data_IF_941986324292
#
_entry.id   IF_941986324292
#
_cell.length_a   1.000
_cell.length_b   1.000
_cell.length_c   1.000
_cell.angle_alpha   90.00
_cell.angle_beta   90.00
_cell.angle_gamma   90.00
#
_symmetry.space_group_name_H-M   'P 1'
#
loop_
_entity.id
_entity.type
_entity.pdbx_description
1 polymer ?
#
# COMPACT_ATOMS: atom_id res chain seq x y z
N UNK A 1 -28.44 -12.56 15.44
CA UNK A 1 -27.85 -10.94 15.63
C UNK A 1 -27.72 -10.00 15.12
N UNK A 2 -27.68 -8.61 15.58
CA UNK A 2 -28.23 -7.22 14.93
C UNK A 2 -28.36 -7.42 13.70
N UNK A 3 -28.37 -7.07 12.46
CA UNK A 3 -28.24 -7.01 11.17
C UNK A 3 -27.53 -5.67 10.89
N UNK A 4 -26.80 -4.86 12.03
CA UNK A 4 -26.40 -3.78 11.88
C UNK A 4 -25.40 -3.45 12.11
N UNK A 5 -24.59 -2.34 11.43
CA UNK A 5 -23.18 -2.07 12.28
C UNK A 5 -23.21 -0.68 12.68
N UNK A 6 -21.94 0.06 12.99
CA UNK A 6 -21.49 0.86 13.39
C UNK A 6 -21.11 1.97 12.00
N UNK A 7 -19.94 0.88 11.37
CA UNK A 7 -19.34 1.67 10.55
C UNK A 7 -19.55 0.12 9.41
N UNK A 8 -19.72 0.90 8.74
CA UNK A 8 -19.31 0.46 7.13
C UNK A 8 -18.31 0.89 6.41
N UNK A 9 -17.17 -0.66 6.06
CA UNK A 9 -16.11 -0.08 5.40
C UNK A 9 -16.63 -0.80 3.69
N UNK A 10 -15.98 0.26 2.76
CA UNK A 10 -15.99 -0.56 1.34
C UNK A 10 -14.76 -0.41 0.42
N UNK A 11 -14.27 -1.49 0.80
CA UNK A 11 -13.30 -2.09 0.05
C UNK A 11 -11.60 -1.95 0.82
N UNK A 12 -11.02 -3.41 0.78
CA UNK A 12 -9.98 -3.79 2.01
C UNK A 12 -8.47 -3.05 1.12
N UNK A 13 -8.45 -2.08 0.56
CA UNK A 13 -7.28 -1.72 0.56
C UNK A 13 -6.61 -0.59 1.41
N UNK A 14 -5.61 0.18 0.87
CA UNK A 14 -4.71 0.75 1.37
C UNK A 14 -5.46 2.15 2.73
N UNK A 15 -6.62 2.70 2.17
CA UNK A 15 -7.54 3.44 3.28
C UNK A 15 -8.31 2.62 3.57
N UNK A 16 -8.75 1.35 3.37
CA UNK A 16 -9.93 0.85 4.04
C UNK A 16 -9.29 -0.02 5.48
N UNK A 17 -8.29 -0.09 4.58
CA UNK A 17 -7.21 -0.98 5.84
C UNK A 17 -6.99 0.03 7.22
N UNK A 18 -6.45 1.15 6.72
CA UNK A 18 -6.15 2.59 7.91
C UNK A 18 -7.05 2.75 8.59
N UNK A 19 -8.20 2.90 7.74
CA UNK A 19 -9.38 3.20 8.45
C UNK A 19 -10.00 2.27 9.73
N UNK A 20 -10.19 1.28 9.18
CA UNK A 20 -10.68 -0.38 10.38
C UNK A 20 -9.63 -0.42 11.46
N UNK A 21 -8.42 -0.55 11.14
CA UNK A 21 -7.48 -0.38 12.09
C UNK A 21 -7.72 0.68 13.19
N UNK A 22 -7.38 1.91 12.44
CA UNK A 22 -7.45 2.98 13.42
C UNK A 22 -8.52 3.05 14.19
N UNK A 23 -10.20 2.81 13.28
CA UNK A 23 -11.38 3.00 14.15
C UNK A 23 -11.55 1.81 15.35
N UNK A 24 -11.27 0.74 14.96
CA UNK A 24 -11.00 -0.55 16.13
C UNK A 24 -10.05 -0.41 16.97
N UNK A 25 -9.21 0.20 17.11
CA UNK A 25 -8.38 0.58 18.70
C UNK A 25 -9.38 1.03 19.74
N UNK A 26 -10.29 1.59 19.42
CA UNK A 26 -11.17 1.71 20.69
C UNK A 26 -12.08 0.53 21.60
N UNK A 27 -12.17 -0.46 20.60
CA UNK A 27 -12.45 -1.75 20.79
C UNK A 27 -14.43 -1.61 21.16
N UNK A 28 -15.13 -0.33 20.75
CA UNK A 28 -16.26 0.00 20.83
C UNK A 28 -17.50 -0.26 20.05
N UNK A 29 -17.19 -0.45 18.60
CA UNK A 29 -17.16 -0.05 17.20
C UNK A 29 -17.63 -1.45 16.67
N UNK A 30 -18.90 -1.62 16.09
CA UNK A 30 -19.03 -2.87 15.25
C UNK A 30 -18.41 -2.27 13.75
N UNK A 31 -17.55 -2.92 13.25
CA UNK A 31 -16.85 -2.32 12.02
C UNK A 31 -16.95 -3.56 11.22
N UNK A 32 -17.71 -3.34 10.25
CA UNK A 32 -17.47 -4.54 8.72
C UNK A 32 -16.97 -3.68 7.55
N UNK A 33 -16.64 -5.02 6.82
CA UNK A 33 -15.61 -4.27 5.19
C UNK A 33 -16.11 -5.46 4.18
N UNK A 34 -16.21 -4.94 3.16
CA UNK A 34 -17.23 -5.54 1.85
C UNK A 34 -16.01 -5.30 1.11
N UNK A 35 -15.07 -6.08 0.50
CA UNK A 35 -14.17 -6.51 -0.74
C UNK A 35 -14.75 -7.68 -1.84
N UNK A 36 -14.90 -6.67 -2.99
CA UNK A 36 -15.40 -7.42 -4.02
C UNK A 36 -14.40 -8.36 -4.47
N UNK A 37 -12.91 -8.48 -4.18
CA UNK A 37 -12.05 -9.90 -4.64
C UNK A 37 -11.80 -10.61 -3.47
N UNK A 38 -11.41 -11.79 -3.55
CA UNK A 38 -10.98 -12.70 -2.53
C UNK A 38 -9.97 -12.42 -1.85
N UNK A 39 -9.73 -13.38 -1.02
CA UNK A 39 -8.11 -13.16 0.12
C UNK A 39 -7.25 -14.23 -0.74
N UNK A 40 -6.18 -13.66 -0.97
CA UNK A 40 -4.93 -14.71 -1.31
C UNK A 40 -4.17 -14.53 -0.13
N UNK A 41 -3.25 -15.80 -0.02
CA UNK A 41 -2.18 -15.97 0.56
C UNK A 41 -1.34 -15.85 0.06
N UNK A 42 -0.20 -15.25 0.88
CA UNK A 42 1.41 -14.88 0.28
C UNK A 42 1.85 -15.75 -1.05
N UNK A 43 1.65 -17.34 -0.38
CA UNK A 43 2.29 -18.80 -1.01
C UNK A 43 1.31 -18.76 -1.96
N UNK A 44 0.46 -17.82 -2.97
CA UNK A 44 0.15 -18.05 -4.01
C UNK A 44 0.94 -16.85 -5.27
N UNK A 45 1.22 -16.12 -4.78
CA UNK A 45 2.00 -15.00 -5.47
C UNK A 45 2.71 -15.72 -6.52
N UNK A 46 3.09 -15.67 -7.63
CA UNK A 46 3.65 -16.33 -8.46
C UNK A 46 5.30 -15.26 -8.47
N UNK A 47 5.65 -14.29 -7.58
CA UNK A 47 7.12 -13.61 -7.00
C UNK A 47 8.30 -14.96 -6.98
N UNK A 48 7.72 -16.02 -6.62
CA UNK A 48 9.12 -17.06 -6.50
C UNK A 48 8.94 -18.05 -7.91
N UNK A 49 8.20 -18.23 -8.45
CA UNK A 49 8.15 -18.87 -9.80
C UNK A 49 9.19 -18.25 -11.02
N UNK A 50 10.16 -19.40 -11.45
CA UNK A 50 11.19 -18.55 -12.21
C UNK A 50 10.85 -17.94 -13.51
N UNK A 51 9.32 -18.37 -13.73
CA UNK A 51 8.40 -17.46 -15.45
C UNK A 51 7.45 -16.36 -14.88
N UNK A 52 8.04 -15.73 -13.97
CA UNK A 52 6.81 -14.81 -13.50
C UNK A 52 7.01 -13.54 -14.36
N UNK A 53 7.43 -13.36 -15.26
CA UNK A 53 7.32 -12.28 -16.38
C UNK A 53 6.41 -12.54 -16.94
N UNK A 54 6.00 -13.99 -17.50
CA UNK A 54 4.76 -14.67 -17.90
C UNK A 54 3.80 -14.65 -16.85
N UNK A 55 3.56 -14.38 -16.03
CA UNK A 55 2.55 -14.64 -15.24
C UNK A 55 2.06 -12.94 -15.30
N UNK A 56 2.78 -11.94 -15.26
CA UNK A 56 3.13 -10.71 -14.69
C UNK A 56 2.38 -9.94 -15.92
N UNK A 57 2.73 -10.44 -17.12
CA UNK A 57 2.04 -10.13 -18.98
C UNK A 57 0.31 -10.71 -18.87
N UNK A 58 -0.43 -11.33 -18.40
CA UNK A 58 -0.94 -12.24 -18.46
C UNK A 58 -1.92 -12.30 -16.86
N UNK A 59 -1.64 -13.56 -16.01
CA UNK A 59 -3.04 -14.10 -14.96
C UNK A 59 -2.60 -12.90 -13.61
N UNK A 60 -1.35 -12.45 -13.66
CA UNK A 60 -0.80 -11.45 -12.49
C UNK A 60 -0.75 -9.85 -13.14
N UNK A 61 -1.37 -9.78 -13.99
CA UNK A 61 -1.62 -8.03 -15.11
C UNK A 61 -1.56 -7.50 -14.06
N UNK A 62 -1.14 -5.69 -13.71
CA UNK A 62 -1.72 -5.23 -12.77
C UNK A 62 -3.17 -4.47 -13.77
N UNK A 63 -2.85 -4.92 -15.09
CA UNK A 63 -4.02 -4.38 -15.56
C UNK A 63 -5.36 -5.05 -15.63
N UNK A 64 -6.40 -4.79 -14.84
CA UNK A 64 -8.00 -5.93 -14.63
C UNK A 64 -7.97 -6.52 -15.96
N UNK A 65 -8.26 -5.39 -17.19
CA UNK A 65 -8.65 -5.94 -18.51
C UNK A 65 -7.46 -7.07 -19.38
N UNK A 66 -6.98 -6.88 -19.05
CA UNK A 66 -5.28 -7.72 -19.09
C UNK A 66 -6.22 -9.62 -18.14
N UNK A 67 -6.02 -8.94 -17.06
CA UNK A 67 -5.67 -10.16 -15.70
C UNK A 67 -7.42 -11.01 -15.82
N UNK A 68 -8.56 -10.39 -16.31
CA UNK A 68 -9.40 -11.18 -16.05
C UNK A 68 -9.80 -12.25 -15.31
N UNK A 69 -10.03 -11.61 -14.11
CA UNK A 69 -10.36 -12.52 -13.00
C UNK A 69 -11.79 -12.15 -12.40
N UNK A 70 -12.27 -13.42 -11.81
CA UNK A 70 -13.98 -12.88 -11.86
C UNK A 70 -14.26 -11.70 -10.90
N UNK A 71 -13.14 -11.11 -10.15
CA UNK A 71 -13.63 -9.81 -9.48
C UNK A 71 -13.21 -8.74 -10.06
N UNK A 72 -12.45 -8.64 -11.47
CA UNK A 72 -12.45 -7.31 -12.49
C UNK A 72 -13.47 -7.57 -13.33
N UNK A 73 -13.76 -6.38 -13.52
CA UNK A 73 -14.65 -5.97 -14.51
C UNK A 73 -14.23 -5.09 -15.35
N UNK A 74 -14.83 -5.02 -16.57
CA UNK A 74 -14.07 -3.87 -17.36
C UNK A 74 -13.98 -2.24 -17.22
N UNK A 75 -12.97 -1.81 -17.62
CA UNK A 75 -13.05 -0.72 -17.27
C UNK A 75 -12.62 -0.08 -18.32
N UNK A 76 -13.02 1.07 -18.83
CA UNK A 76 -13.17 1.86 -20.43
C UNK A 76 -12.23 3.04 -19.96
N UNK A 77 -10.89 3.07 -20.52
CA UNK A 77 -10.09 3.38 -20.69
C UNK A 77 -9.71 4.37 -22.01
N UNK A 78 -10.32 3.97 -22.29
CA UNK A 78 -10.15 3.81 -24.38
C UNK A 78 -9.88 5.45 -24.47
N UNK A 79 -10.43 6.65 -23.59
CA UNK A 79 -10.18 8.25 -23.46
C UNK A 79 -8.83 8.40 -22.25
N UNK A 80 -8.27 7.71 -21.97
CA UNK A 80 -6.72 7.81 -20.94
C UNK A 80 -5.84 7.37 -21.85
N UNK A 81 -4.84 8.03 -21.82
CA UNK A 81 -3.20 8.31 -21.94
C UNK A 81 -2.59 7.05 -21.29
N UNK A 82 -3.68 6.32 -20.05
CA UNK A 82 -2.78 5.76 -19.13
C UNK A 82 -3.63 5.00 -18.76
N UNK A 83 -2.93 3.16 -18.79
CA UNK A 83 -3.73 2.09 -18.18
C UNK A 83 -3.78 1.69 -16.77
N UNK A 84 -4.82 1.34 -17.06
CA UNK A 84 -4.66 1.33 -15.02
C UNK A 84 -4.42 0.20 -14.35
N UNK A 85 -3.95 0.23 -13.81
CA UNK A 85 -3.11 -0.38 -12.46
C UNK A 85 -4.02 -0.96 -11.26
N UNK A 86 -4.93 -2.17 -10.97
CA UNK A 86 -5.72 -1.91 -10.20
C UNK A 86 -5.71 -3.43 -9.65
N UNK A 87 -5.75 -3.92 -8.49
CA UNK A 87 -6.27 -5.17 -7.60
C UNK A 87 -7.20 -5.28 -7.29
N UNK A 88 -8.19 -6.56 -7.70
CA UNK A 88 -9.75 -6.03 -7.00
C UNK A 88 -8.80 -7.83 -5.97
N UNK A 89 -9.09 -7.50 -4.44
CA UNK A 89 -8.91 -8.59 -3.68
C UNK A 89 -8.36 -7.93 -2.21
N UNK A 90 -8.28 -8.88 -0.69
CA UNK A 90 -8.09 -8.41 0.10
C UNK A 90 -6.22 -7.92 0.04
N UNK A 91 -6.35 -6.46 0.81
CA UNK A 91 -5.40 -5.90 0.66
C UNK A 91 -5.07 -4.21 -0.89
N UNK A 92 -6.01 -4.82 -1.34
CA UNK A 92 -6.48 -4.08 -3.09
C UNK A 92 -5.31 -3.56 -3.49
N UNK A 93 -4.73 -2.85 -3.80
CA UNK A 93 -3.56 -2.18 -4.62
C UNK A 93 -2.08 -2.06 -4.29
N UNK A 94 -2.14 -2.55 -2.99
CA UNK A 94 -0.69 -2.63 -2.24
C UNK A 94 -0.16 -4.14 -2.50
N UNK A 95 -1.15 -4.80 -3.00
CA UNK A 95 -0.65 -6.18 -3.42
C UNK A 95 0.02 -5.96 -4.34
N UNK A 96 0.34 -4.51 -5.65
CA UNK A 96 0.82 -4.70 -7.03
C UNK A 96 1.73 -3.58 -6.77
N UNK A 97 1.73 -2.88 -5.56
CA UNK A 97 3.14 -1.63 -5.88
C UNK A 97 4.22 -2.44 -5.79
N UNK A 98 5.52 -1.46 -5.78
CA UNK A 98 7.02 -1.91 -5.79
C UNK A 98 7.31 -2.07 -4.30
N UNK A 99 6.62 -1.34 -3.41
CA UNK A 99 7.07 -1.11 -2.06
C UNK A 99 8.11 0.27 -2.35
N UNK A 100 7.90 1.09 -2.82
CA UNK A 100 8.83 2.56 -3.33
C UNK A 100 8.15 3.09 -2.45
N UNK A 101 8.32 3.97 -0.55
CA UNK A 101 7.23 4.55 -0.18
C UNK A 101 8.10 5.64 0.63
N UNK A 102 8.57 6.64 -0.27
CA UNK A 102 8.99 7.98 0.24
C UNK A 102 7.90 8.55 0.71
N UNK A 103 8.25 9.92 1.41
CA UNK A 103 7.34 10.64 2.01
C UNK A 103 7.20 11.44 1.06
N UNK A 104 5.71 12.32 1.27
CA UNK A 104 5.70 14.21 0.28
C UNK A 104 7.25 14.78 0.57
N UNK A 105 7.15 15.76 0.09
CA UNK A 105 8.07 16.74 0.38
C UNK A 105 7.12 17.81 0.90
N UNK A 106 7.34 18.86 1.88
CA UNK A 106 6.63 20.16 2.01
C UNK A 106 6.12 20.43 1.15
N UNK A 107 6.77 20.77 -0.40
CA UNK A 107 6.29 21.43 -1.26
C UNK A 107 5.19 21.02 -1.82
N UNK A 108 4.75 19.92 -1.51
CA UNK A 108 4.21 18.84 -2.65
C UNK A 108 2.46 19.52 -2.32
N UNK A 109 2.36 19.99 -0.67
CA UNK A 109 1.23 20.31 -0.33
C UNK A 109 0.99 22.07 -0.67
N UNK A 110 2.22 22.56 -1.51
CA UNK A 110 1.69 23.79 -1.64
C UNK A 110 2.09 24.24 -3.13
N UNK A 111 1.84 23.42 -4.10
CA UNK A 111 1.91 23.15 -5.70
C UNK A 111 1.25 24.52 -6.08
N UNK A 112 0.23 24.95 -5.46
CA UNK A 112 -0.96 26.36 -6.09
C UNK A 112 -0.13 27.68 -6.04
N UNK A 113 0.50 27.56 -4.47
CA UNK A 113 1.04 28.71 -4.09
C UNK A 113 2.63 28.65 -4.56
N UNK A 114 3.72 27.60 -4.39
CA UNK A 114 4.39 27.47 -5.24
C UNK A 114 4.94 27.70 -7.00
N UNK A 115 4.14 27.10 -7.33
CA UNK A 115 4.40 26.60 -8.87
C UNK A 115 2.87 27.01 -9.89
N UNK A 116 1.97 27.70 -9.01
CA UNK A 116 0.72 28.21 -9.73
C UNK A 116 0.00 27.19 -10.89
N UNK A 117 0.29 25.38 -10.12
CA UNK A 117 -0.20 24.56 -10.81
C UNK A 117 -1.38 23.77 -9.70
N UNK A 118 -2.69 23.15 -10.02
CA UNK A 118 -3.16 22.33 -9.72
C UNK A 118 -3.89 23.77 -8.00
N UNK A 119 -4.10 23.05 -7.19
CA UNK A 119 -4.50 23.59 -5.60
C UNK A 119 -3.65 22.72 -4.89
N UNK A 120 -3.47 24.17 -3.39
CA UNK A 120 -2.84 23.60 -2.04
C UNK A 120 -3.51 22.07 -1.60
N UNK A 121 -3.27 21.78 -0.88
CA UNK A 121 -3.66 20.70 0.18
C UNK A 121 -4.41 21.20 1.61
N UNK A 122 -5.51 20.90 1.62
CA UNK A 122 -5.77 21.44 2.76
C UNK A 122 -4.99 21.47 4.16
N UNK A 123 -3.94 20.25 4.40
CA UNK A 123 -3.30 19.70 5.34
C UNK A 123 -1.58 20.27 4.83
N UNK A 124 -0.90 20.41 5.89
CA UNK A 124 0.18 20.77 5.92
C UNK A 124 1.11 19.53 6.44
N UNK A 125 2.23 19.79 5.59
CA UNK A 125 3.36 18.21 6.28
C UNK A 125 3.38 17.91 7.58
N UNK A 126 3.29 19.21 8.22
CA UNK A 126 3.95 19.10 9.96
C UNK A 126 2.04 18.51 10.17
N UNK A 127 1.38 18.39 10.28
CA UNK A 127 0.32 17.94 10.68
C UNK A 127 0.08 16.46 10.20
N UNK A 128 0.50 15.98 8.96
CA UNK A 128 1.07 14.67 8.82
C UNK A 128 2.20 13.94 9.09
N UNK A 129 2.83 15.01 9.54
CA UNK A 129 3.83 14.34 10.23
C UNK A 129 4.31 12.76 11.19
N UNK A 130 3.23 13.41 12.14
CA UNK A 130 2.92 12.58 13.35
C UNK A 130 2.23 10.86 12.34
N UNK A 131 1.60 11.25 11.26
CA UNK A 131 1.05 9.48 11.12
C UNK A 131 1.57 8.97 9.88
N UNK A 132 2.50 9.77 9.06
CA UNK A 132 4.27 9.55 8.70
C UNK A 132 4.96 8.24 9.00
N UNK A 133 5.13 8.82 10.66
CA UNK A 133 5.52 8.24 11.54
C UNK A 133 5.09 6.75 11.77
N UNK A 134 4.05 6.79 11.86
CA UNK A 134 2.97 5.07 12.49
C UNK A 134 2.87 4.51 11.38
N UNK A 135 2.56 5.22 9.95
CA UNK A 135 2.23 4.63 8.75
C UNK A 135 4.53 3.71 8.28
N UNK A 136 4.82 4.44 9.07
CA UNK A 136 6.05 3.91 8.63
C UNK A 136 6.69 2.44 9.69
N UNK A 137 6.18 3.23 10.64
CA UNK A 137 6.54 1.67 11.68
C UNK A 137 5.73 0.53 11.20
N UNK A 138 4.02 0.51 10.66
CA UNK A 138 3.27 -0.03 10.25
C UNK A 138 3.30 -0.99 9.10
N UNK A 139 3.97 -0.28 8.11
CA UNK A 139 4.60 -0.74 6.73
C UNK A 139 5.87 -1.52 7.02
N UNK A 140 6.53 -0.92 7.97
CA UNK A 140 8.43 -1.63 8.09
C UNK A 140 8.73 -0.64 7.05
N UNK A 141 9.23 0.38 6.86
CA UNK A 141 9.61 0.65 5.83
C UNK A 141 11.35 0.93 6.42
N UNK A 142 11.88 0.13 5.31
CA UNK A 142 13.57 0.43 5.16
C UNK A 142 14.30 1.45 4.32
N UNK A 143 14.97 2.16 4.86
CA UNK A 143 16.19 2.92 4.53
C UNK A 143 17.05 3.82 5.26
N UNK A 144 17.89 4.75 4.76
CA UNK A 144 18.47 5.63 5.75
C UNK A 144 18.52 6.75 5.83
N UNK A 145 18.32 7.15 7.32
CA UNK A 145 18.00 8.59 7.88
C UNK A 145 19.32 9.45 7.34
N UNK A 146 18.92 10.89 7.75
CA UNK A 146 19.76 11.78 7.69
C UNK A 146 19.67 12.56 6.11
N UNK A 147 18.46 12.31 5.27
CA UNK A 147 18.53 13.02 4.03
C UNK A 147 18.77 14.15 3.80
N UNK A 148 19.38 14.90 3.32
CA UNK A 148 19.22 16.24 3.52
C UNK A 148 17.84 17.07 2.57
N UNK A 149 18.07 15.69 1.36
CA UNK A 149 16.58 16.21 0.50
C UNK A 149 15.17 16.17 1.42
N UNK A 150 15.32 15.35 2.31
CA UNK A 150 13.46 14.71 3.02
C UNK A 150 13.70 15.18 4.38
N UNK A 151 12.49 15.50 5.26
CA UNK A 151 12.46 15.52 6.64
C UNK A 151 13.01 14.58 7.34
N UNK A 152 13.30 14.44 8.00
CA UNK A 152 14.12 13.48 9.58
C UNK A 152 12.76 12.36 9.03
N UNK A 153 13.05 11.61 9.21
CA UNK A 153 12.55 10.21 9.16
C UNK A 153 12.91 9.66 10.82
N UNK A 154 12.11 9.10 12.06
CA UNK A 154 12.63 8.82 13.03
C UNK A 154 12.81 7.30 13.16
N UNK A 155 12.29 6.14 12.32
CA UNK A 155 11.87 5.04 12.59
C UNK A 155 12.26 4.52 11.34
N UNK A 156 13.32 3.67 10.89
CA UNK A 156 13.90 3.11 9.67
C UNK A 156 13.89 1.92 10.05
N UNK A 157 13.82 0.40 9.27
CA UNK A 157 14.47 -0.72 9.05
C UNK A 157 15.70 -0.48 8.30
N UNK A 158 16.84 -1.12 8.51
CA UNK A 158 18.07 -1.05 8.10
C UNK A 158 17.66 -0.72 5.88
N UNK A 159 18.21 -0.37 5.71
CA UNK A 159 18.44 -0.08 4.13
C UNK A 159 18.16 -1.55 3.42
N UNK A 160 17.23 -1.40 2.39
CA UNK A 160 17.64 -2.42 1.20
C UNK A 160 19.07 -2.41 0.73
N UNK A 161 19.92 -3.38 0.77
CA UNK A 161 21.43 -3.61 0.29
C UNK A 161 21.34 -2.95 -1.14
N UNK A 162 21.95 -2.07 -1.61
CA UNK A 162 22.09 -1.91 -3.01
C UNK A 162 22.44 -2.39 -3.99
N UNK A 163 23.25 -3.60 -3.56
CA UNK A 163 24.16 -4.62 -4.94
C UNK A 163 24.86 -4.29 -5.44
N UNK A 164 26.13 -4.86 -6.32
CA UNK A 164 26.95 -4.80 -6.88
C UNK A 164 26.46 -3.50 -7.83
N UNK A 165 25.74 -3.37 -8.81
CA UNK A 165 25.36 -1.98 -9.57
C UNK A 165 25.14 -0.58 -8.64
N UNK A 166 24.45 -1.48 -7.82
CA UNK A 166 24.38 0.53 -6.63
C UNK A 166 25.60 0.91 -6.03
N UNK A 167 25.77 0.11 -5.89
CA UNK A 167 27.77 0.42 -5.30
C UNK A 167 28.21 1.13 -6.15
N UNK A 168 28.17 0.29 -7.27
CA UNK A 168 29.28 1.21 -8.45
C UNK A 168 28.45 2.40 -8.89
N UNK A 169 27.55 2.42 -9.53
CA UNK A 169 26.26 4.03 -9.66
C UNK A 169 26.96 5.15 -8.29
N UNK A 170 26.56 4.77 -7.28
CA UNK A 170 26.80 5.14 -5.80
C UNK A 170 28.23 5.96 -5.78
N UNK A 171 29.26 5.53 -5.97
CA UNK A 171 30.27 5.47 -6.64
C UNK A 171 30.77 6.94 -7.87
N UNK A 172 30.35 6.69 -8.72
CA UNK A 172 30.13 7.43 -9.81
C UNK A 172 29.21 8.78 -9.50
N UNK A 173 28.23 9.00 -8.81
CA UNK A 173 27.07 9.67 -8.19
C UNK A 173 28.28 11.19 -7.22
N UNK A 174 28.95 9.92 -6.34
CA UNK A 174 30.15 11.09 -5.20
C UNK A 174 31.44 11.04 -5.88
N UNK A 175 31.87 10.79 -6.92
CA UNK A 175 32.77 11.51 -7.78
C UNK A 175 32.13 12.82 -8.74
N UNK A 176 30.92 12.39 -9.10
CA UNK A 176 30.48 13.72 -9.79
C UNK A 176 29.50 15.28 -8.33
N UNK A 177 30.14 14.87 -7.30
CA UNK A 177 29.08 15.64 -6.37
C UNK A 177 27.43 15.80 -6.40
N UNK A 178 26.76 14.62 -7.33
CA UNK A 178 25.40 14.63 -7.09
C UNK A 178 25.14 13.86 -5.53
N UNK A 179 23.95 14.31 -5.35
CA UNK A 179 22.85 13.84 -4.14
C UNK A 179 22.24 12.61 -4.29
N UNK A 180 22.57 11.46 -3.64
CA UNK A 180 22.27 10.15 -3.60
C UNK A 180 21.84 9.98 -2.78
N UNK A 181 20.44 8.99 -2.44
CA UNK A 181 20.15 8.32 -1.38
C UNK A 181 19.43 6.67 -1.31
N UNK A 182 19.67 5.87 -0.93
CA UNK A 182 19.30 4.43 -0.48
C UNK A 182 17.31 4.81 -0.63
N UNK A 183 16.58 4.00 -1.61
CA UNK A 183 15.14 4.34 -1.87
C UNK A 183 14.84 4.04 -0.37
N UNK A 184 13.49 4.56 0.57
CA UNK A 184 12.76 4.57 0.69
C UNK A 184 11.61 3.31 0.83
N UNK A 185 11.71 2.24 1.04
CA UNK A 185 11.15 0.74 0.98
C UNK A 185 10.17 -0.17 2.27
N UNK A 186 9.19 -0.08 1.73
CA UNK A 186 8.27 -0.73 2.60
C UNK A 186 8.53 -2.55 2.36
N UNK A 187 9.93 -3.10 2.80
CA UNK A 187 10.52 -4.13 2.84
C UNK A 187 11.11 -4.27 3.96
N UNK A 188 10.65 -5.30 4.84
CA UNK A 188 11.29 -6.08 6.03
C UNK A 188 12.49 -6.30 5.76
N UNK A 189 13.27 -6.20 6.53
CA UNK A 189 15.13 -5.59 6.54
C UNK A 189 15.51 -6.36 7.21
N UNK A 190 14.78 -6.55 8.62
CA UNK A 190 15.03 -7.12 10.02
C UNK A 190 14.61 -8.09 10.55
N UNK A 191 14.55 -8.50 11.36
CA UNK A 191 13.64 -9.24 12.26
C UNK A 191 12.43 -9.19 12.53
N UNK A 192 10.94 -9.51 12.18
CA UNK A 192 10.19 -8.86 12.96
C UNK A 192 9.22 -9.95 13.26
N UNK A 193 8.61 -10.40 14.40
CA UNK A 193 7.43 -11.12 14.92
C UNK A 193 6.86 -12.26 13.58
N UNK A 194 6.19 -11.42 12.91
CA UNK A 194 5.24 -11.97 12.05
C UNK A 194 5.43 -11.53 10.41
N UNK A 195 6.70 -11.24 10.32
CA UNK A 195 7.11 -11.06 8.69
C UNK A 195 8.42 -11.56 8.41
N UNK A 196 8.20 -12.39 7.40
CA UNK A 196 10.01 -12.81 6.89
C UNK A 196 10.94 -11.91 6.62
N UNK A 197 11.89 -12.13 6.61
CA UNK A 197 13.38 -11.18 6.14
C UNK A 197 12.85 -11.28 4.41
N UNK A 198 13.12 -9.91 3.32
CA UNK A 198 13.29 -10.02 2.28
C UNK A 198 14.64 -10.65 1.42
N UNK A 199 14.52 -11.86 0.79
CA UNK A 199 15.48 -12.41 0.50
C UNK A 199 15.61 -12.08 -1.28
N UNK A 200 15.37 -10.97 -1.57
CA UNK A 200 15.74 -10.44 -2.80
C UNK A 200 14.97 -11.42 -4.08
N UNK A 201 14.01 -12.00 -3.95
CA UNK A 201 13.38 -12.10 -5.12
C UNK A 201 12.89 -11.62 -6.16
N UNK A 202 13.06 -10.64 -6.22
CA UNK A 202 12.76 -9.11 -7.26
C UNK A 202 11.43 -8.64 -7.77
N UNK A 203 10.17 -9.57 -8.08
CA UNK A 203 9.16 -9.17 -8.33
C UNK A 203 8.14 -8.56 -7.14
N UNK A 204 8.56 -7.58 -6.67
CA UNK A 204 7.49 -7.40 -5.49
C UNK A 204 5.97 -6.80 -6.40
N UNK A 205 5.96 -6.43 -7.15
CA UNK A 205 4.61 -6.14 -7.92
C UNK A 205 3.65 -6.74 -8.56
N UNK A 206 3.98 -8.02 -8.23
CA UNK A 206 2.94 -9.34 -8.72
C UNK A 206 2.58 -9.86 -7.39
N UNK A 207 2.40 -9.71 -6.10
CA UNK A 207 2.44 -9.74 -4.66
C UNK A 207 3.87 -10.81 -4.45
N UNK A 208 3.95 -10.53 -2.98
CA UNK A 208 5.13 -11.04 -2.16
C UNK A 208 4.73 -12.30 -1.97
N UNK A 209 5.64 -13.37 -2.31
CA UNK A 209 5.52 -14.80 -1.76
C UNK A 209 5.79 -14.83 -0.20
N UNK A 210 6.79 -14.22 0.08
CA UNK A 210 7.64 -14.32 1.14
C UNK A 210 6.35 -13.31 1.98
N UNK A 211 5.77 -12.82 2.03
CA UNK A 211 5.27 -11.79 2.82
C UNK A 211 6.40 -10.36 3.71
N UNK A 212 7.08 -10.69 2.66
CA UNK A 212 8.22 -9.77 3.19
C UNK A 212 7.75 -8.30 3.05
N UNK A 213 7.18 -7.99 1.87
CA UNK A 213 6.65 -6.31 1.66
C UNK A 213 5.60 -5.91 2.86
N UNK A 214 5.73 -4.78 2.72
CA UNK A 214 4.79 -3.79 3.49
C UNK A 214 3.30 -3.60 2.50
N UNK A 215 2.47 -4.93 2.79
CA UNK A 215 1.41 -4.29 1.89
C UNK A 215 -0.29 -4.62 3.18
N UNK A 216 -0.61 -4.19 3.17
CA UNK A 216 -2.22 -3.90 4.25
C UNK A 216 -2.43 -5.23 4.71
N UNK A 217 -2.73 -6.44 3.45
CA UNK A 217 -3.29 -7.58 4.17
C UNK A 217 -2.35 -8.33 5.04
N UNK A 218 -0.61 -8.11 5.41
CA UNK A 218 0.15 -8.28 6.52
C UNK A 218 0.17 -7.41 7.42
N UNK A 219 -0.09 -6.27 7.30
CA UNK A 219 0.39 -4.95 8.52
C UNK A 219 -0.52 -4.72 8.81
N UNK A 220 -2.03 -3.69 8.23
CA UNK A 220 -3.12 -3.38 9.08
C UNK A 220 -4.22 -4.50 9.65
N UNK A 221 -4.52 -5.08 8.12
CA UNK A 221 -5.59 -5.63 8.92
C UNK A 221 -5.55 -7.34 9.85
N UNK A 222 -4.25 -7.85 9.59
CA UNK A 222 -4.42 -8.74 10.71
C UNK A 222 -4.15 -8.15 12.22
N UNK A 223 -4.72 -6.84 12.27
CA UNK A 223 -4.38 -6.10 13.59
C UNK A 223 -5.75 -5.66 13.79
N UNK A 224 -6.35 -5.10 12.47
CA UNK A 224 -7.75 -4.98 12.75
C UNK A 224 -8.90 -6.14 13.05
N UNK A 225 -8.41 -6.95 12.20
CA UNK A 225 -8.98 -8.28 12.65
C UNK A 225 -8.90 -8.62 14.09
N UNK A 226 -7.60 -8.49 14.52
CA UNK A 226 -7.51 -9.47 16.17
C UNK A 226 -8.30 -8.09 16.74
N UNK A 227 -8.33 -6.95 15.93
CA UNK A 227 -9.22 -5.84 17.35
C UNK A 227 -11.29 -6.19 17.18
N UNK A 228 -11.63 -7.62 16.47
CA UNK A 228 -12.89 -7.43 15.88
C UNK A 228 -13.78 -6.86 14.49
N UNK A 229 -12.62 -5.94 13.90
CA UNK A 229 -13.52 -6.12 12.56
C UNK A 229 -13.61 -7.12 11.77
N UNK A 230 -14.88 -6.86 10.86
CA UNK A 230 -15.44 -8.15 10.35
C UNK A 230 -15.19 -8.24 8.92
N UNK A 231 -14.56 -8.43 8.00
CA UNK A 231 -14.53 -8.59 6.16
C UNK A 231 -15.09 -9.48 5.90
N UNK A 232 -15.66 -9.67 4.72
CA UNK A 232 -17.03 -9.86 4.00
C UNK A 232 -15.80 -9.82 2.55
N UNK A 233 -15.49 -10.85 2.01
CA UNK A 233 -14.74 -10.96 0.86
C UNK A 233 -15.43 -11.38 -0.25
N UNK A 234 -15.35 -11.02 -1.44
CA UNK A 234 -16.38 -11.81 -2.69
C UNK A 234 -17.19 -10.66 -2.87
N UNK A 235 -17.84 -10.30 -2.22
CA UNK A 235 -18.94 -9.19 -1.47
C UNK A 235 -18.38 -7.96 -2.30
N UNK A 236 -19.25 -7.71 -3.71
CA UNK A 236 -19.04 -6.26 -4.25
C UNK A 236 -20.30 -5.19 -3.32
N UNK A 237 -19.75 -4.44 -3.08
CA UNK A 237 -20.91 -3.23 -2.81
C UNK A 237 -21.08 -2.32 -4.10
N UNK A 238 -22.32 -2.13 -4.86
CA UNK A 238 -22.95 -1.56 -5.99
C UNK A 238 -23.86 -0.46 -5.58
N UNK A 239 -24.45 -0.34 -4.17
CA UNK A 239 -25.20 1.03 -3.90
C UNK A 239 -25.48 1.10 -2.35
N UNK A 240 -25.10 2.22 -2.36
CA UNK A 240 -25.72 2.61 -0.85
C UNK A 240 -26.59 3.65 -0.54
N UNK A 241 -27.50 2.67 0.08
CA UNK A 241 -28.91 3.37 0.08
C UNK A 241 -28.64 4.19 1.58
N UNK A 242 -29.91 4.97 1.71
CA UNK A 242 -30.01 6.51 2.40
C UNK A 242 -31.33 6.26 3.28
N UNK A 243 -31.56 6.17 4.43
CA UNK A 243 -32.79 6.23 5.34
C UNK A 243 -33.07 7.56 5.49
N UNK A 244 -34.57 7.61 6.12
CA UNK A 244 -35.23 8.40 5.97
C UNK A 244 -34.55 10.01 6.97
N UNK A 245 -33.43 9.63 7.82
CA UNK A 245 -32.66 10.43 8.34
C UNK A 245 -31.41 10.67 7.99
N UNK A 246 -30.82 10.26 6.65
CA UNK A 246 -29.61 10.75 5.98
C UNK A 246 -28.52 9.85 6.11
N UNK A 247 -28.78 8.60 6.99
CA UNK A 247 -27.59 7.77 7.51
C UNK A 247 -28.13 6.39 6.44
N UNK A 248 -26.85 6.29 6.32
CA UNK A 248 -26.54 4.81 5.45
C UNK A 248 -27.28 3.56 6.20
N UNK A 249 -27.98 3.10 5.03
CA UNK A 249 -29.02 1.78 5.44
C UNK A 249 -29.01 0.40 5.09
#
# INVERSE_FOLDING_TARGET
MSDSADIIIVGSGASGAAAAWSLSREGSLRILCFEQGSISEPSEYPSKSTDWELSRSGSSSFDPNIRKNLADYPIDDSNSPISIANFNGYGGSTILYSAHFPRFHPSDFRVKTLDNISDDWPLSYSQLNPYFDENEKMMGVAGLVGDTAYPDYKSLLPPVPLGEMGHEMAKAFNKMKWHWWPSYAAINTDKRKNRANCINLGPCNIGCSQGAKGSVDSTYWPLALLNGVEIYTESRVYEITINSKGLAD
#
